data_IF_223962739702
#
_entry.id   IF_223962739702
#
_cell.length_a   1.000
_cell.length_b   1.000
_cell.length_c   1.000
_cell.angle_alpha   90.00
_cell.angle_beta   90.00
_cell.angle_gamma   90.00
#
_symmetry.space_group_name_H-M   'P 1'
#
loop_
_entity.id
_entity.type
_entity.pdbx_description
1 polymer ?
#
# COMPACT_ATOMS: atom_id res chain seq x y z
N UNK A 1 8.05 -29.26 -12.28
CA UNK A 1 6.53 -28.90 -11.94
C UNK A 1 6.55 -27.79 -11.51
N UNK A 2 6.73 -26.63 -11.49
CA UNK A 2 6.52 -25.63 -10.17
C UNK A 2 5.07 -25.18 -10.57
N UNK A 3 4.36 -25.67 -9.25
CA UNK A 3 3.07 -24.91 -9.00
C UNK A 3 2.77 -23.28 -9.49
N UNK A 4 2.30 -22.50 -10.68
CA UNK A 4 2.84 -21.25 -10.60
C UNK A 4 2.22 -20.87 -9.63
N UNK A 5 2.36 -20.05 -8.69
CA UNK A 5 1.70 -19.62 -7.55
C UNK A 5 1.74 -18.05 -7.90
N UNK A 6 0.45 -17.44 -7.90
CA UNK A 6 0.18 -16.02 -8.96
C UNK A 6 0.82 -14.95 -7.67
N UNK A 7 1.54 -14.06 -7.99
CA UNK A 7 1.76 -12.76 -7.47
C UNK A 7 0.78 -11.61 -7.46
N UNK A 8 -0.01 -11.26 -6.57
CA UNK A 8 -0.80 -9.75 -7.31
C UNK A 8 0.06 -8.51 -6.53
N UNK A 9 0.27 -7.85 -7.78
CA UNK A 9 0.64 -6.38 -7.35
C UNK A 9 -0.68 -5.56 -7.48
N UNK A 10 -0.74 -4.75 -6.33
CA UNK A 10 -2.04 -3.74 -6.17
C UNK A 10 -1.33 -2.71 -6.06
N UNK A 11 -2.53 -1.97 -6.70
CA UNK A 11 -2.37 -0.13 -7.65
C UNK A 11 -3.51 0.00 -6.35
N UNK A 12 -3.48 1.26 -5.29
CA UNK A 12 -4.45 0.96 -4.20
C UNK A 12 -5.05 2.96 -4.66
N UNK A 13 -6.49 3.01 -4.00
CA UNK A 13 -7.09 3.83 -4.43
C UNK A 13 -6.75 5.68 -4.61
N UNK A 14 -6.88 6.26 -5.16
CA UNK A 14 -6.33 8.13 -5.26
C UNK A 14 -5.15 7.88 -6.09
N UNK A 15 -5.00 7.03 -7.12
CA UNK A 15 -3.99 7.35 -8.14
C UNK A 15 -5.24 7.43 -9.79
N UNK A 16 -4.26 8.43 -10.48
CA UNK A 16 -4.76 8.89 -11.58
C UNK A 16 -5.60 6.81 -12.56
N UNK A 17 -6.73 7.07 -12.56
CA UNK A 17 -7.88 6.25 -13.33
C UNK A 17 -7.33 6.22 -14.80
N UNK A 18 -6.80 7.30 -15.58
CA UNK A 18 -7.05 7.25 -16.99
C UNK A 18 -5.68 6.83 -17.48
N UNK A 19 -4.63 6.51 -16.94
CA UNK A 19 -3.53 6.10 -16.69
C UNK A 19 -2.73 4.89 -15.88
N UNK A 20 -2.31 4.17 -16.65
CA UNK A 20 -1.68 2.55 -15.59
C UNK A 20 -0.70 2.88 -14.90
N UNK A 21 0.13 2.14 -13.94
CA UNK A 21 0.73 2.12 -13.22
C UNK A 21 1.57 2.15 -13.64
N UNK A 22 2.79 2.82 -14.52
CA UNK A 22 3.98 2.00 -15.15
C UNK A 22 4.77 1.36 -14.44
N UNK A 23 5.08 1.53 -13.12
CA UNK A 23 5.72 1.41 -12.19
C UNK A 23 5.90 -0.11 -11.68
N UNK A 24 3.95 -0.60 -11.68
CA UNK A 24 3.98 -1.93 -11.48
C UNK A 24 3.95 -2.93 -12.84
N UNK A 25 3.72 -2.02 -14.33
CA UNK A 25 3.81 -2.89 -15.29
C UNK A 25 5.57 -2.92 -15.49
N UNK A 26 6.35 -2.18 -14.95
CA UNK A 26 8.18 -2.81 -14.86
C UNK A 26 8.26 -3.82 -13.82
N UNK A 27 7.75 -3.66 -12.54
CA UNK A 27 7.33 -4.93 -11.90
C UNK A 27 6.91 -6.29 -12.68
N UNK A 28 6.20 -5.78 -12.96
CA UNK A 28 4.98 -7.50 -13.65
C UNK A 28 6.28 -7.69 -14.70
N UNK A 29 6.64 -6.91 -15.46
CA UNK A 29 8.00 -7.61 -16.84
C UNK A 29 9.02 -8.34 -16.10
N UNK A 30 9.30 -7.37 -14.96
CA UNK A 30 10.65 -8.04 -14.30
C UNK A 30 10.10 -9.59 -13.84
N UNK A 31 9.09 -9.35 -12.96
CA UNK A 31 8.59 -11.37 -12.51
C UNK A 31 8.37 -11.84 -13.65
N UNK A 32 7.84 -11.75 -14.59
CA UNK A 32 7.77 -12.56 -16.14
C UNK A 32 8.74 -13.05 -15.90
N UNK A 33 10.22 -11.99 -16.39
CA UNK A 33 11.64 -12.37 -16.71
C UNK A 33 11.74 -13.68 -16.05
N UNK A 34 11.96 -13.01 -14.42
CA UNK A 34 12.39 -14.28 -13.26
C UNK A 34 11.10 -15.68 -13.43
N UNK A 35 10.65 -16.09 -14.49
CA UNK A 35 9.51 -17.22 -14.62
C UNK A 35 8.24 -16.95 -13.91
N UNK A 36 8.07 -15.63 -12.73
CA UNK A 36 6.87 -16.18 -12.07
C UNK A 36 5.82 -15.15 -12.88
N UNK A 37 4.72 -15.82 -12.18
CA UNK A 37 3.07 -15.98 -12.76
C UNK A 37 2.97 -14.32 -11.50
N UNK A 38 2.78 -13.16 -12.45
CA UNK A 38 1.97 -12.00 -11.70
C UNK A 38 1.11 -11.12 -12.42
N UNK A 39 0.24 -10.68 -11.53
CA UNK A 39 -1.03 -9.74 -11.98
C UNK A 39 -1.22 -8.78 -11.88
N UNK A 40 -1.73 -7.58 -12.34
CA UNK A 40 -1.92 -5.83 -11.78
C UNK A 40 -3.30 -5.98 -10.84
N UNK A 41 -3.94 -5.88 -9.59
CA UNK A 41 -5.16 -5.67 -9.33
C UNK A 41 -4.93 -4.02 -8.96
N UNK A 42 -5.90 -3.59 -10.10
CA UNK A 42 -6.20 -1.60 -10.07
C UNK A 42 -7.78 -1.66 -9.41
N UNK A 43 -7.31 -1.64 -8.09
CA UNK A 43 -8.20 -0.73 -6.87
C UNK A 43 -8.37 0.04 -6.48
N UNK A 44 -7.52 1.34 -7.19
CA UNK A 44 -7.82 2.26 -7.66
C UNK A 44 -9.37 2.51 -8.65
N UNK A 45 -9.49 1.54 -9.71
CA UNK A 45 -10.41 1.90 -10.72
C UNK A 45 -11.81 0.82 -9.81
N UNK A 46 -11.21 -0.18 -9.20
CA UNK A 46 -12.52 -0.63 -8.46
C UNK A 46 -12.76 0.16 -7.47
N UNK A 47 -12.54 1.11 -6.78
CA UNK A 47 -13.04 2.38 -6.04
C UNK A 47 -13.42 3.15 -6.34
N UNK A 48 -13.22 3.39 -7.68
CA UNK A 48 -14.22 4.87 -8.34
C UNK A 48 -15.70 3.74 -8.87
N UNK A 49 -15.33 2.61 -9.03
CA UNK A 49 -16.38 2.02 -9.43
C UNK A 49 -17.47 1.51 -8.33
N UNK A 50 -16.68 1.27 -7.32
CA UNK A 50 -17.82 1.68 -5.71
C UNK A 50 -18.05 2.34 -5.04
N UNK A 51 -17.42 4.08 -5.21
CA UNK A 51 -17.78 5.03 -4.75
C UNK A 51 -18.68 6.05 -5.61
N UNK A 52 -18.74 5.56 -7.21
CA UNK A 52 -18.85 6.50 -8.01
C UNK A 52 -18.29 7.75 -8.40
N UNK A 53 -18.08 8.33 -9.34
CA UNK A 53 -17.21 9.32 -10.21
C UNK A 53 -17.39 10.40 -9.08
N UNK A 54 -18.13 11.18 -9.25
CA UNK A 54 -18.94 12.05 -8.14
C UNK A 54 -18.00 12.29 -6.73
N UNK A 55 -18.22 11.15 -6.43
CA UNK A 55 -17.55 11.16 -4.72
C UNK A 55 -15.98 10.72 -4.89
N UNK A 56 -15.12 10.19 -6.20
CA UNK A 56 -14.00 10.34 -6.23
C UNK A 56 -13.35 11.22 -6.89
N UNK A 57 -14.01 12.12 -7.71
CA UNK A 57 -13.20 13.31 -8.06
C UNK A 57 -12.51 14.09 -6.94
N UNK A 58 -12.68 14.63 -5.64
CA UNK A 58 -13.33 15.13 -5.01
C UNK A 58 -11.98 14.61 -3.75
N UNK A 59 -11.89 12.94 -3.81
CA UNK A 59 -10.73 12.48 -2.82
C UNK A 59 -9.07 12.46 -3.87
N UNK A 60 -9.62 12.62 -5.15
CA UNK A 60 -8.07 12.68 -5.82
C UNK A 60 -7.27 13.85 -5.67
N UNK A 61 -8.09 14.70 -5.75
CA UNK A 61 -7.99 16.13 -5.73
C UNK A 61 -7.65 16.81 -4.33
N UNK A 62 -7.37 15.69 -3.49
CA UNK A 62 -7.51 16.07 -2.25
C UNK A 62 -5.42 16.17 -1.82
N UNK A 63 -5.32 17.45 -1.28
CA UNK A 63 -3.74 17.62 -1.00
C UNK A 63 -3.54 16.36 -0.26
N UNK A 64 -2.29 16.11 0.17
CA UNK A 64 -2.13 14.73 1.12
C UNK A 64 -1.67 15.38 2.02
N UNK A 65 -1.73 16.46 2.95
CA UNK A 65 -1.47 17.37 3.53
C UNK A 65 -2.93 17.38 4.67
N UNK A 66 -3.72 17.20 4.00
CA UNK A 66 -5.41 17.48 4.74
C UNK A 66 -5.63 15.73 5.01
N UNK A 67 -5.02 14.82 4.91
CA UNK A 67 -5.13 13.48 5.30
C UNK A 67 -6.32 12.74 5.19
N UNK A 68 -7.20 13.49 4.26
CA UNK A 68 -8.79 12.69 4.01
C UNK A 68 -8.79 11.28 3.40
N UNK A 69 -7.68 11.36 2.50
CA UNK A 69 -7.68 9.66 2.20
C UNK A 69 -7.28 8.86 3.41
N UNK A 70 -6.27 9.35 4.16
CA UNK A 70 -5.83 8.62 5.20
C UNK A 70 -6.72 8.60 6.50
N UNK A 71 -7.51 9.34 6.88
CA UNK A 71 -8.67 9.17 7.63
C UNK A 71 -9.82 7.94 7.20
N UNK A 72 -10.06 8.23 6.01
CA UNK A 72 -11.39 7.71 5.77
C UNK A 72 -10.83 5.94 5.88
N UNK A 73 -9.63 5.25 5.62
CA UNK A 73 -9.12 4.29 5.67
C UNK A 73 -8.22 3.81 6.85
N UNK A 74 -8.27 4.68 7.97
CA UNK A 74 -7.32 4.27 9.17
C UNK A 74 -8.57 3.77 10.34
N UNK A 75 -9.58 3.55 9.88
CA UNK A 75 -10.81 2.64 10.65
C UNK A 75 -9.99 1.27 10.16
N UNK A 76 -9.54 1.05 8.93
CA UNK A 76 -9.42 -0.49 9.14
C UNK A 76 -8.09 -0.64 8.75
N UNK A 77 -6.97 0.26 8.50
CA UNK A 77 -5.42 -0.22 8.97
C UNK A 77 -5.36 0.22 10.99
N UNK A 78 -5.76 0.60 11.43
CA UNK A 78 -5.58 1.17 12.40
C UNK A 78 -7.12 0.91 13.65
N UNK A 79 -7.88 -0.95 13.88
CA UNK A 79 -8.64 -0.49 14.74
C UNK A 79 -8.87 -0.50 15.89
N UNK A 80 -7.74 0.03 16.69
CA UNK A 80 -7.61 0.16 17.64
C UNK A 80 -7.68 1.95 18.06
N UNK A 81 -7.58 2.66 16.94
CA UNK A 81 -7.74 4.11 16.69
C UNK A 81 -9.01 4.56 16.38
N UNK A 82 -9.71 5.43 17.15
CA UNK A 82 -11.15 5.61 16.85
C UNK A 82 -10.83 7.47 17.44
N UNK A 83 -10.38 8.00 16.28
CA UNK A 83 -10.55 9.61 16.33
C UNK A 83 -11.55 10.01 16.08
N UNK A 84 -12.23 11.37 17.03
CA UNK A 84 -13.05 11.97 16.92
C UNK A 84 -13.41 12.62 15.64
N UNK A 85 -14.16 11.76 15.22
CA UNK A 85 -14.53 12.10 13.62
C UNK A 85 -15.17 13.42 13.38
N UNK A 86 -15.45 14.61 14.39
CA UNK A 86 -16.25 15.42 13.94
C UNK A 86 -14.70 16.70 14.43
N UNK A 87 -13.58 16.52 15.37
CA UNK A 87 -12.74 17.55 15.13
C UNK A 87 -12.25 17.05 14.06
N UNK A 88 -11.69 15.99 13.21
CA UNK A 88 -11.03 16.29 12.20
C UNK A 88 -11.68 16.99 10.94
N UNK A 89 -12.84 16.82 10.94
CA UNK A 89 -13.69 16.97 9.85
C UNK A 89 -14.11 18.84 10.60
N UNK A 90 -13.92 19.31 10.90
CA UNK A 90 -14.12 20.16 11.68
C UNK A 90 -12.88 21.54 11.33
N UNK A 91 -11.30 20.76 11.76
CA UNK A 91 -10.35 21.21 11.08
C UNK A 91 -10.00 20.97 9.81
N UNK A 92 -10.66 20.18 9.20
CA UNK A 92 -10.84 19.61 7.62
C UNK A 92 -11.71 21.05 6.86
N UNK A 93 -12.19 21.38 7.33
CA UNK A 93 -12.85 22.47 7.13
C UNK A 93 -13.04 23.86 7.12
N UNK A 94 -11.92 24.04 8.56
CA UNK A 94 -11.20 25.25 8.52
C UNK A 94 -9.99 25.46 7.46
N UNK A 95 -9.22 24.27 7.16
CA UNK A 95 -7.87 24.44 6.97
C UNK A 95 -8.58 24.62 4.88
N UNK A 96 -9.78 24.14 4.73
CA UNK A 96 -9.93 24.39 3.09
C UNK A 96 -11.38 25.23 3.32
N UNK A 97 -11.35 26.35 3.39
CA UNK A 97 -12.26 27.36 3.38
C UNK A 97 -13.25 27.67 1.86
N UNK A 98 -12.68 26.75 0.76
CA UNK A 98 -13.03 26.66 -0.68
C UNK A 98 -14.55 26.04 0.06
N UNK A 99 -14.01 24.87 0.40
CA UNK A 99 -15.02 24.16 1.01
C UNK A 99 -16.32 24.35 2.26
N UNK A 100 -15.82 25.60 2.88
CA UNK A 100 -16.62 25.86 3.48
C UNK A 100 -17.76 26.89 3.08
N UNK A 101 -19.22 27.14 3.31
CA UNK A 101 -20.18 27.44 3.02
C UNK A 101 -21.61 26.84 2.32
N UNK A 102 -22.72 26.84 1.57
CA UNK A 102 -23.65 26.39 1.14
C UNK A 102 -23.07 24.56 0.39
N UNK A 103 -23.76 23.72 1.32
CA UNK A 103 -22.78 22.49 1.25
C UNK A 103 -21.85 22.09 1.86
N UNK A 104 -21.43 22.73 2.71
CA UNK A 104 -20.30 22.27 3.84
C UNK A 104 -20.96 20.66 4.28
N UNK A 105 -22.63 21.01 5.35
CA UNK A 105 -22.98 19.86 6.16
C UNK A 105 -23.35 19.00 4.95
N UNK A 106 -23.67 18.93 3.71
CA UNK A 106 -23.78 17.83 2.60
C UNK A 106 -22.25 16.82 2.62
N UNK A 107 -21.71 17.77 2.55
CA UNK A 107 -19.91 17.04 1.85
C UNK A 107 -19.29 16.33 3.35
N UNK A 108 -19.82 16.71 4.55
CA UNK A 108 -19.62 16.22 5.48
C UNK A 108 -20.10 15.47 5.98
N UNK A 109 -21.47 14.75 5.15
CA UNK A 109 -22.40 13.79 5.89
C UNK A 109 -22.03 12.85 4.36
N UNK A 110 -21.13 13.12 3.39
CA UNK A 110 -20.87 12.37 2.72
C UNK A 110 -19.45 12.02 2.86
N UNK A 111 -18.62 12.73 3.66
CA UNK A 111 -17.40 12.43 4.01
C UNK A 111 -17.50 10.97 4.92
N UNK A 112 -18.52 11.54 5.54
CA UNK A 112 -19.08 10.10 6.89
C UNK A 112 -19.82 9.35 6.25
N UNK A 113 -20.32 8.87 5.42
CA UNK A 113 -20.58 8.40 4.51
C UNK A 113 -19.77 7.58 4.05
N UNK A 114 -18.38 8.09 3.45
CA UNK A 114 -17.75 7.14 2.34
C UNK A 114 -16.80 6.58 3.37
N UNK A 115 -16.35 6.94 4.60
CA UNK A 115 -15.90 6.32 5.70
C UNK A 115 -16.76 5.48 5.88
N UNK A 116 -17.76 5.39 6.19
CA UNK A 116 -18.48 4.11 6.38
C UNK A 116 -18.61 2.79 5.46
N UNK A 117 -18.48 3.40 4.13
CA UNK A 117 -17.85 2.26 2.90
C UNK A 117 -16.43 1.66 2.82
N UNK A 118 -15.88 2.40 3.80
CA UNK A 118 -14.11 1.88 3.30
C UNK A 118 -14.42 0.52 3.70
N UNK A 119 -14.75 -0.22 5.17
CA UNK A 119 -14.63 -1.48 5.46
C UNK A 119 -14.89 -2.31 4.15
N UNK A 120 -16.13 -2.44 3.70
CA UNK A 120 -17.17 -2.92 2.76
C UNK A 120 -16.17 -2.92 1.42
N UNK A 121 -15.37 -1.87 1.08
CA UNK A 121 -14.58 -1.65 -0.11
C UNK A 121 -13.14 -2.47 -0.30
N UNK A 122 -12.33 -2.72 1.35
CA UNK A 122 -11.43 -3.33 1.70
C UNK A 122 -12.36 -4.77 1.50
N UNK A 123 -12.62 -5.19 2.00
CA UNK A 123 -13.35 -7.17 2.41
C UNK A 123 -13.70 -7.32 0.42
N UNK A 124 -14.50 -6.49 0.10
CA UNK A 124 -14.67 -6.65 -1.39
C UNK A 124 -13.65 -6.81 -2.20
N UNK A 125 -12.16 -6.15 -2.06
CA UNK A 125 -11.20 -5.99 -2.90
C UNK A 125 -10.17 -7.29 -2.19
N UNK A 126 -10.14 -7.26 -1.21
CA UNK A 126 -9.38 -8.83 -0.33
C UNK A 126 -10.27 -10.13 -1.20
N UNK A 127 -11.14 -10.22 -0.67
CA UNK A 127 -12.30 -11.58 -1.50
C UNK A 127 -11.54 -11.74 -3.67
N UNK A 128 -12.11 -10.13 -3.67
CA UNK A 128 -11.08 -10.64 -5.40
C UNK A 128 -9.62 -10.73 -5.37
N UNK A 129 -8.61 -11.11 -4.11
CA UNK A 129 -7.22 -10.77 -4.53
C UNK A 129 -7.00 -12.68 -4.20
N UNK A 130 -7.64 -13.01 -3.29
CA UNK A 130 -7.57 -13.64 -2.48
C UNK A 130 -8.13 -15.02 -3.33
N UNK A 131 -9.33 -14.50 -3.97
CA UNK A 131 -9.86 -15.61 -5.01
C UNK A 131 -9.04 -16.19 -6.51
N UNK A 132 -7.88 -15.66 -6.26
CA UNK A 132 -6.59 -15.72 -6.89
C UNK A 132 -5.80 -17.19 -6.54
N UNK A 133 -5.58 -17.25 -4.89
CA UNK A 133 -4.84 -17.66 -4.16
C UNK A 133 -3.55 -17.67 -4.54
N UNK A 134 -2.98 -16.49 -4.11
CA UNK A 134 -1.83 -15.50 -4.31
C UNK A 134 -0.82 -16.47 -3.12
N UNK A 135 0.45 -16.44 -3.47
CA UNK A 135 1.50 -16.39 -2.41
C UNK A 135 1.92 -15.52 -2.05
N UNK A 136 1.89 -14.35 -2.54
CA UNK A 136 2.37 -12.66 -2.65
C UNK A 136 1.38 -11.54 -2.96
N UNK A 137 1.27 -10.80 -2.15
CA UNK A 137 0.53 -9.82 -2.63
C UNK A 137 1.23 -8.55 -2.14
N UNK A 138 1.78 -7.30 -3.10
CA UNK A 138 2.70 -6.63 -3.23
C UNK A 138 1.90 -4.88 -3.41
N UNK A 139 1.64 -4.12 -2.61
CA UNK A 139 1.40 -2.69 -2.47
C UNK A 139 1.91 -1.60 -3.30
N UNK A 140 2.04 -0.79 -4.47
CA UNK A 140 2.53 0.45 -4.67
C UNK A 140 2.06 1.54 -3.47
N UNK A 141 3.16 2.01 -2.82
CA UNK A 141 2.31 2.75 -2.17
C UNK A 141 3.28 4.92 -2.61
N UNK A 142 2.49 5.77 -3.54
CA UNK A 142 2.68 6.19 -3.79
C UNK A 142 1.90 7.86 -3.24
N UNK A 143 2.57 8.80 -3.10
CA UNK A 143 1.13 10.13 -2.36
C UNK A 143 0.45 9.69 -1.21
N UNK A 144 -1.05 9.33 -1.44
CA UNK A 144 -1.91 9.49 -0.72
C UNK A 144 -2.19 7.70 -0.43
N UNK A 145 -1.50 6.85 -1.45
CA UNK A 145 -2.27 5.84 -1.20
C UNK A 145 -1.50 4.45 0.10
N UNK A 146 -0.67 5.44 0.97
CA UNK A 146 -0.33 4.18 1.94
C UNK A 146 -0.96 3.90 3.02
N UNK A 147 -1.89 4.60 3.74
CA UNK A 147 -3.33 4.26 4.71
C UNK A 147 -3.77 3.57 3.95
N UNK A 148 -4.24 3.80 2.74
CA UNK A 148 -5.11 2.38 2.08
C UNK A 148 -4.35 1.21 1.62
N UNK A 149 -3.29 1.31 1.46
CA UNK A 149 -2.35 -0.06 1.15
C UNK A 149 -2.03 -0.97 2.75
N UNK A 150 -2.19 -0.32 3.71
CA UNK A 150 -1.52 -0.52 5.06
C UNK A 150 -2.88 -1.35 5.48
N UNK A 151 -4.06 -0.42 5.01
CA UNK A 151 -5.65 -1.29 5.21
C UNK A 151 -5.96 -2.71 4.65
N UNK A 152 -5.42 -3.05 3.27
CA UNK A 152 -5.63 -3.74 2.57
C UNK A 152 -4.88 -4.79 3.10
N UNK A 153 -3.31 -4.50 3.27
CA UNK A 153 -2.28 -5.73 3.53
C UNK A 153 -3.16 -6.34 4.43
N UNK A 154 -3.11 -5.44 6.03
CA UNK A 154 -4.09 -5.97 7.03
C UNK A 154 -5.25 -6.94 6.62
N UNK A 155 -6.12 -6.58 6.40
CA UNK A 155 -7.10 -7.35 5.60
C UNK A 155 -6.68 -8.49 5.10
N UNK A 156 -6.35 -8.91 4.14
CA UNK A 156 -5.61 -10.04 3.81
C UNK A 156 -4.51 -10.84 4.58
N UNK A 157 -3.63 -9.83 5.58
CA UNK A 157 -3.14 -11.32 6.94
C UNK A 157 -3.86 -11.62 7.51
N UNK A 158 -5.09 -10.91 7.92
CA UNK A 158 -5.70 -11.27 8.69
C UNK A 158 -7.15 -12.45 8.34
N UNK A 159 -6.84 -12.98 6.79
CA UNK A 159 -7.57 -14.01 6.34
C UNK A 159 -6.68 -15.04 5.68
N UNK A 160 -5.71 -14.78 5.73
CA UNK A 160 -4.51 -15.74 4.87
C UNK A 160 -3.36 -15.52 5.77
N UNK A 161 -2.86 -16.52 6.12
CA UNK A 161 -1.76 -16.57 7.25
C UNK A 161 -0.28 -17.17 6.14
N UNK A 162 -1.01 -18.12 5.04
CA UNK A 162 0.08 -18.11 4.42
C UNK A 162 0.58 -17.39 3.48
N UNK A 163 0.11 -16.21 3.22
CA UNK A 163 0.08 -15.37 2.46
C UNK A 163 1.41 -14.48 2.93
N UNK A 164 2.30 -13.98 2.11
CA UNK A 164 3.25 -12.90 1.78
C UNK A 164 2.71 -11.68 1.41
N UNK A 165 3.32 -10.86 2.52
CA UNK A 165 2.66 -9.08 1.86
C UNK A 165 4.52 -8.48 1.90
N UNK A 166 3.79 -7.32 0.85
CA UNK A 166 4.82 -6.86 0.52
C UNK A 166 4.68 -5.06 0.25
N UNK A 167 5.17 -4.03 0.44
CA UNK A 167 5.56 -2.75 0.17
C UNK A 167 6.20 -2.16 -0.30
N UNK A 168 6.13 -1.00 -1.24
CA UNK A 168 7.24 -0.22 -1.87
C UNK A 168 6.37 0.59 -2.33
N UNK A 169 7.38 1.61 -3.74
CA UNK A 169 7.24 2.41 -3.92
C UNK A 169 7.67 3.92 -2.87
N UNK A 170 7.43 5.31 -3.49
CA UNK A 170 7.90 6.16 -3.12
C UNK A 170 7.98 6.75 -1.48
N UNK A 171 6.63 6.08 -1.10
CA UNK A 171 6.39 6.30 0.84
C UNK A 171 7.25 5.20 1.70
N UNK A 172 8.01 4.32 0.56
CA UNK A 172 8.73 3.20 1.37
C UNK A 172 10.25 3.41 1.31
N UNK A 173 10.38 5.02 0.85
CA UNK A 173 12.23 4.97 0.82
C UNK A 173 12.65 5.39 1.93
N UNK A 174 13.97 5.42 2.90
CA UNK A 174 14.70 5.36 3.33
C UNK A 174 14.15 5.42 5.25
N UNK A 175 13.70 6.45 5.85
CA UNK A 175 13.47 6.41 7.10
C UNK A 175 11.92 5.87 7.12
N UNK A 176 10.89 6.15 6.02
CA UNK A 176 9.47 5.93 6.11
C UNK A 176 9.27 4.78 6.07
N UNK A 177 9.91 4.04 5.25
CA UNK A 177 10.38 2.74 4.49
C UNK A 177 10.41 1.63 5.81
N UNK A 178 11.01 2.27 6.85
CA UNK A 178 11.72 1.41 8.07
C UNK A 178 10.79 1.58 8.90
N UNK A 179 10.28 2.61 9.11
CA UNK A 179 9.11 2.82 10.09
C UNK A 179 7.99 2.22 9.51
N UNK A 180 7.62 1.80 8.46
CA UNK A 180 6.63 1.34 8.05
C UNK A 180 6.63 -0.30 8.12
N UNK A 181 7.85 -0.87 7.65
CA UNK A 181 8.34 -2.02 7.98
C UNK A 181 8.32 -2.86 9.92
N UNK A 182 8.32 -1.14 10.68
CA UNK A 182 8.80 -1.65 11.98
C UNK A 182 7.80 -1.70 13.23
N UNK A 183 6.70 -0.44 12.06
CA UNK A 183 5.62 -0.78 12.84
C UNK A 183 4.31 -1.56 12.95
N UNK A 184 4.45 -1.71 11.48
CA UNK A 184 3.46 -2.65 10.65
C UNK A 184 3.72 -4.16 10.70
N UNK A 185 3.75 -4.85 11.66
CA UNK A 185 3.74 -6.68 11.43
C UNK A 185 2.99 -7.21 10.62
N UNK A 186 2.09 -6.55 10.15
CA UNK A 186 1.70 -7.21 8.91
C UNK A 186 1.90 -7.03 7.33
N UNK A 187 3.03 -6.55 7.67
CA UNK A 187 4.07 -5.62 6.06
C UNK A 187 5.26 -6.76 6.06
N UNK A 188 4.89 -7.77 5.90
CA UNK A 188 5.85 -8.51 5.92
C UNK A 188 7.38 -8.07 5.28
N UNK A 189 7.27 -7.29 4.09
CA UNK A 189 8.42 -6.66 3.41
C UNK A 189 8.42 -5.60 2.78
N UNK A 190 9.48 -4.65 3.18
CA UNK A 190 9.34 -3.35 2.43
C UNK A 190 10.80 -3.08 1.90
N UNK A 191 10.44 -2.83 0.24
CA UNK A 191 11.18 -2.06 -0.63
C UNK A 191 11.36 -1.20 -0.43
N UNK A 192 12.75 0.16 0.17
CA UNK A 192 13.05 0.89 -0.13
C UNK A 192 14.05 0.96 -1.12
N UNK A 193 13.55 1.91 -2.17
CA UNK A 193 14.52 1.84 -3.08
C UNK A 193 13.97 1.78 -4.68
N UNK A 194 14.66 1.23 -5.31
CA UNK A 194 14.32 0.62 -6.98
C UNK A 194 14.45 -0.99 -6.74
N UNK A 195 12.93 -1.43 -7.30
CA UNK A 195 12.58 -2.84 -7.48
C UNK A 195 12.97 -3.83 -8.53
N UNK A 196 13.13 -2.99 -9.53
CA UNK A 196 13.07 -3.91 -11.08
C UNK A 196 13.67 -4.81 -10.87
N UNK A 197 15.55 -4.65 -9.96
CA UNK A 197 16.47 -5.63 -10.46
C UNK A 197 16.10 -6.77 -9.60
N UNK A 198 15.98 -6.27 -8.38
CA UNK A 198 15.70 -7.34 -7.16
C UNK A 198 14.25 -8.40 -6.79
N UNK A 199 13.09 -7.46 -7.79
CA UNK A 199 12.19 -8.07 -7.29
C UNK A 199 11.88 -9.51 -7.58
N UNK A 200 12.72 -9.85 -8.62
CA UNK A 200 12.26 -11.47 -9.55
C UNK A 200 13.04 -12.46 -7.77
N UNK A 201 14.36 -11.78 -7.79
CA UNK A 201 14.96 -13.24 -6.67
C UNK A 201 14.06 -13.17 -5.62
N UNK A 202 14.03 -12.01 -5.29
CA UNK A 202 13.19 -11.71 -3.41
C UNK A 202 12.24 -12.62 -3.52
N UNK A 203 11.12 -12.37 -4.94
CA UNK A 203 9.96 -13.30 -4.87
C UNK A 203 10.58 -14.43 -4.90
N UNK A 204 11.72 -14.91 -5.35
CA UNK A 204 11.89 -16.76 -5.70
C UNK A 204 12.00 -17.19 -4.15
N UNK A 205 13.57 -16.32 -3.57
CA UNK A 205 13.48 -16.80 -2.14
C UNK A 205 12.96 -16.40 -1.33
N UNK A 206 11.50 -15.70 -1.21
CA UNK A 206 10.27 -15.66 -0.58
C UNK A 206 9.57 -17.61 -0.73
N UNK A 207 9.62 -17.45 -2.02
CA UNK A 207 9.05 -19.16 -2.47
C UNK A 207 9.97 -20.03 -2.19
N UNK A 208 10.98 -20.33 -2.15
CA UNK A 208 11.82 -21.44 -2.09
C UNK A 208 12.47 -21.59 -0.47
N UNK A 209 11.98 -20.78 0.47
CA UNK A 209 12.97 -20.63 1.91
C UNK A 209 12.06 -20.22 2.97
N UNK A 210 10.78 -19.81 2.33
CA UNK A 210 9.45 -19.47 3.11
C UNK A 210 9.38 -17.74 3.43
N UNK A 211 9.00 -17.40 4.67
CA UNK A 211 8.48 -15.86 4.83
C UNK A 211 10.17 -15.52 5.43
N UNK A 212 10.76 -15.59 6.21
CA UNK A 212 11.82 -15.74 6.98
C UNK A 212 13.03 -15.52 6.45
N UNK A 213 13.62 -14.83 5.70
CA UNK A 213 14.38 -14.63 5.01
C UNK A 213 15.54 -14.09 5.67
N UNK A 214 16.82 -14.91 5.85
CA UNK A 214 18.23 -13.81 6.78
C UNK A 214 18.36 -12.61 6.21
N UNK A 215 18.95 -11.21 7.16
CA UNK A 215 18.72 -9.85 7.10
C UNK A 215 20.39 -9.89 6.06
N UNK A 216 20.83 -11.23 6.53
CA UNK A 216 22.31 -11.18 5.48
C UNK A 216 21.87 -11.57 3.84
N UNK A 217 21.22 -12.17 3.26
CA UNK A 217 20.56 -12.71 2.39
C UNK A 217 19.89 -11.70 1.66
N UNK A 218 19.72 -11.11 2.56
CA UNK A 218 18.39 -9.74 1.89
C UNK A 218 18.98 -8.75 0.84
N UNK A 219 18.74 -7.98 0.19
CA UNK A 219 19.11 -7.45 -0.62
C UNK A 219 19.26 -5.79 -0.10
N UNK A 220 20.09 -5.49 -0.36
CA UNK A 220 19.90 -4.13 0.14
C UNK A 220 19.03 -3.15 -0.05
N UNK A 221 18.27 -2.57 0.95
CA UNK A 221 17.11 -1.65 0.78
C UNK A 221 15.89 -2.48 0.85
N UNK A 222 15.99 -3.82 1.39
CA UNK A 222 14.94 -4.55 1.37
C UNK A 222 14.53 -4.58 3.23
N UNK A 223 13.52 -4.45 4.15
CA UNK A 223 13.44 -5.13 5.32
C UNK A 223 12.39 -6.13 5.03
N UNK A 224 13.20 -7.31 5.45
CA UNK A 224 12.32 -8.35 6.15
C UNK A 224 11.75 -8.65 7.71
N UNK A 225 10.82 -9.59 7.83
CA UNK A 225 10.51 -9.92 9.12
C UNK A 225 11.80 -10.05 10.02
N UNK A 226 12.39 -10.85 9.89
CA UNK A 226 14.13 -11.04 10.81
C UNK A 226 14.32 -9.56 11.07
N UNK A 227 14.13 -8.45 10.67
CA UNK A 227 15.24 -7.06 10.66
C UNK A 227 14.39 -6.80 11.76
N UNK A 228 13.08 -7.48 11.97
CA UNK A 228 12.75 -6.98 13.81
C UNK A 228 13.17 -7.05 14.93
N UNK A 229 14.20 -8.07 15.10
CA UNK A 229 14.57 -8.59 16.26
C UNK A 229 16.11 -8.19 15.82
N UNK A 230 16.71 -8.52 14.70
CA UNK A 230 18.00 -8.47 14.56
C UNK A 230 18.28 -6.73 14.60
N UNK A 231 17.32 -5.80 13.92
CA UNK A 231 17.80 -4.34 14.17
C UNK A 231 18.03 -4.65 12.62
N UNK A 232 18.00 -3.38 12.72
CA UNK A 232 17.70 -2.81 11.09
C UNK A 232 19.30 -2.12 10.64
N UNK A 233 19.67 -2.12 9.12
CA UNK A 233 20.70 -1.76 8.48
C UNK A 233 20.76 0.37 9.56
N UNK A 234 22.14 0.45 9.78
CA UNK A 234 22.25 1.79 9.92
C UNK A 234 22.18 2.67 8.65
N UNK A 235 21.56 3.78 8.53
CA UNK A 235 21.70 4.59 7.19
C UNK A 235 23.33 5.37 7.19
N UNK A 236 24.18 4.44 6.16
CA UNK A 236 25.35 5.37 6.16
C UNK A 236 24.87 6.97 5.43
N UNK A 237 24.76 7.73 5.99
CA UNK A 237 25.13 8.92 6.01
C UNK A 237 26.26 9.53 4.60
N UNK A 238 27.23 7.93 4.40
CA UNK A 238 28.59 8.48 3.62
C UNK A 238 28.07 8.21 1.92
N UNK A 239 26.98 7.21 1.67
CA UNK A 239 26.82 7.09 0.44
C UNK A 239 26.09 7.47 -0.61
N UNK A 240 25.52 9.02 -0.15
CA UNK A 240 24.88 9.86 -1.26
C UNK A 240 25.89 10.53 -2.41
N UNK A 241 27.30 9.61 -2.21
CA UNK A 241 28.31 10.30 -3.46
C UNK A 241 28.79 9.06 -4.49
N UNK A 242 28.14 7.85 -4.09
CA UNK A 242 28.30 6.68 -5.03
C UNK A 242 27.54 6.37 -5.87
N UNK A 243 26.26 7.05 -6.49
CA UNK A 243 25.41 6.48 -7.35
C UNK A 243 26.53 7.11 -8.68
N UNK A 244 26.68 6.17 -9.26
CA UNK A 244 26.87 6.95 -10.66
C UNK A 244 26.45 7.66 -11.77
N UNK A 245 26.79 8.90 -12.42
CA UNK A 245 26.15 9.94 -13.15
C UNK A 245 25.45 9.17 -14.48
#
# INVERSE_FOLDING_TARGET
MSIAVPIVLVNMPVSAVERPSLALGLLKSALTQAGLQSTIAYANIWFLEYIGIADYGPLENCPPEEALVDWLFAGIAFPGFEPEQNAFLDLYFERNPIHAGKGMAERRANFLRLRSLIGGFIDWTADKILAKRPAMVGCSSTFTQHVPSLALLRRLSERSLDLVTLMGGANCESVMGRSTHARFPWVDYVVSGEADALIGPLCWDILNRGRDIPPADLPFGVFGPTHREAGYPAASTRDLGSVPK
#
